data_IF_029793472571
#
_entry.id   IF_029793472571
#
_cell.length_a   1.000
_cell.length_b   1.000
_cell.length_c   1.000
_cell.angle_alpha   90.00
_cell.angle_beta   90.00
_cell.angle_gamma   90.00
#
_symmetry.space_group_name_H-M   'P 1'
#
loop_
_entity.id
_entity.type
_entity.pdbx_description
1 polymer ?
#
# COMPACT_ATOMS: atom_id res chain seq x y z
N UNK A 1 -27.84 -9.74 -21.71
CA UNK A 1 -26.67 -10.16 -20.99
C UNK A 1 -26.36 -9.37 -19.54
N UNK A 2 -26.41 -10.30 -18.71
CA UNK A 2 -26.43 -10.11 -17.03
C UNK A 2 -24.92 -9.25 -16.21
N UNK A 3 -24.42 -8.46 -17.00
CA UNK A 3 -23.98 -7.43 -16.07
C UNK A 3 -24.39 -6.98 -15.29
N UNK A 4 -24.00 -6.48 -14.42
CA UNK A 4 -24.07 -5.64 -13.36
C UNK A 4 -23.82 -4.40 -13.54
N UNK A 5 -24.83 -3.53 -13.66
CA UNK A 5 -25.48 -1.91 -13.81
C UNK A 5 -24.20 -1.40 -13.08
N UNK A 6 -22.94 -0.66 -13.69
CA UNK A 6 -22.21 0.01 -13.17
C UNK A 6 -23.02 1.71 -12.72
N UNK A 7 -22.54 2.33 -11.29
CA UNK A 7 -23.22 3.40 -11.16
C UNK A 7 -22.01 4.51 -10.95
N UNK A 8 -22.04 5.68 -11.23
CA UNK A 8 -20.57 6.68 -11.02
C UNK A 8 -20.71 7.04 -9.73
N UNK A 9 -19.09 6.59 -8.55
CA UNK A 9 -18.90 6.92 -7.42
C UNK A 9 -18.48 8.18 -7.37
N UNK A 10 -18.54 8.90 -5.93
CA UNK A 10 -18.66 10.30 -6.22
C UNK A 10 -17.01 10.45 -5.00
N UNK A 11 -16.18 11.17 -4.71
CA UNK A 11 -14.91 11.37 -4.11
C UNK A 11 -15.91 11.63 -2.70
N UNK A 12 -14.89 11.48 -1.78
CA UNK A 12 -14.95 11.66 -0.30
C UNK A 12 -14.49 11.99 0.38
N UNK A 13 -14.07 13.29 0.79
CA UNK A 13 -12.55 13.56 1.51
C UNK A 13 -12.41 12.72 2.74
N UNK A 14 -13.32 12.54 3.57
CA UNK A 14 -13.19 11.56 4.68
C UNK A 14 -12.69 10.32 4.81
N UNK A 15 -12.79 9.84 3.01
CA UNK A 15 -12.28 8.25 2.92
C UNK A 15 -11.25 8.76 1.76
N UNK A 16 -9.57 7.93 2.59
CA UNK A 16 -8.72 8.25 1.65
C UNK A 16 -8.49 7.81 0.50
N UNK A 17 -8.84 6.74 0.17
CA UNK A 17 -8.76 5.54 -1.20
C UNK A 17 -10.59 6.76 -1.81
N UNK A 18 -11.77 6.96 -1.70
CA UNK A 18 -12.09 6.72 -2.64
C UNK A 18 -11.83 7.70 -3.77
N UNK A 19 -11.14 9.14 -4.23
CA UNK A 19 -10.49 9.23 -5.24
C UNK A 19 -10.25 8.68 -6.14
N UNK A 20 -9.26 7.54 -5.56
CA UNK A 20 -8.99 5.89 -6.75
C UNK A 20 -9.94 5.73 -6.87
N UNK A 21 -10.74 5.55 -6.06
CA UNK A 21 -12.05 4.26 -6.50
C UNK A 21 -12.97 5.46 -7.70
N UNK A 22 -12.89 6.70 -7.41
CA UNK A 22 -13.72 7.72 -8.38
C UNK A 22 -13.31 7.40 -10.01
N UNK A 23 -11.89 7.29 -9.87
CA UNK A 23 -10.51 7.69 -10.91
C UNK A 23 -11.10 6.46 -11.88
N UNK A 24 -10.86 5.46 -11.01
CA UNK A 24 -11.11 3.76 -11.94
C UNK A 24 -12.68 3.77 -12.15
N UNK A 25 -13.40 4.15 -11.70
CA UNK A 25 -14.92 3.85 -12.06
C UNK A 25 -15.34 5.05 -13.26
N UNK A 26 -14.82 6.11 -13.45
CA UNK A 26 -14.75 6.82 -14.29
C UNK A 26 -14.23 6.29 -15.88
N UNK A 27 -13.41 5.87 -15.28
CA UNK A 27 -12.75 4.49 -16.78
C UNK A 27 -13.53 3.95 -17.26
N UNK A 28 -13.77 3.25 -16.55
CA UNK A 28 -15.13 1.74 -16.36
C UNK A 28 -16.41 2.08 -17.22
N UNK A 29 -16.64 3.83 -16.69
CA UNK A 29 -18.00 4.02 -17.40
C UNK A 29 -17.58 5.40 -18.23
N UNK A 30 -16.53 5.69 -18.98
CA UNK A 30 -16.09 6.07 -20.20
C UNK A 30 -17.14 6.61 -20.96
N UNK A 31 -17.64 5.51 -21.96
CA UNK A 31 -18.38 5.08 -23.31
C UNK A 31 -19.40 6.24 -22.51
N UNK A 32 -20.29 5.66 -21.47
CA UNK A 32 -21.44 5.44 -21.05
C UNK A 32 -21.76 7.44 -20.54
N UNK A 33 -20.55 7.48 -20.19
CA UNK A 33 -20.25 9.34 -20.03
C UNK A 33 -20.65 10.26 -20.82
N UNK A 34 -19.43 9.58 -21.79
CA UNK A 34 -19.25 10.21 -23.27
C UNK A 34 -20.82 10.69 -24.02
N UNK A 35 -20.75 9.37 -24.07
CA UNK A 35 -22.54 9.28 -24.38
C UNK A 35 -23.75 10.21 -24.10
N UNK A 36 -23.91 9.83 -22.77
CA UNK A 36 -24.87 10.23 -21.88
C UNK A 36 -24.68 12.22 -21.64
N UNK A 37 -23.59 12.44 -21.72
CA UNK A 37 -23.16 14.03 -21.98
C UNK A 37 -23.62 14.46 -23.08
N UNK A 38 -23.15 13.97 -24.52
CA UNK A 38 -23.87 14.53 -26.07
C UNK A 38 -25.13 13.98 -25.88
N UNK A 39 -26.12 13.48 -25.49
CA UNK A 39 -27.51 13.08 -25.63
C UNK A 39 -27.94 14.20 -24.87
N UNK A 40 -27.69 14.38 -23.55
CA UNK A 40 -28.31 15.85 -23.10
C UNK A 40 -27.52 16.82 -23.43
N UNK A 41 -26.69 17.47 -23.95
CA UNK A 41 -26.02 18.30 -24.33
C UNK A 41 -25.81 19.29 -22.89
N UNK A 42 -25.40 18.57 -22.27
CA UNK A 42 -24.63 18.92 -20.98
C UNK A 42 -23.97 20.05 -21.11
N UNK A 43 -23.63 20.63 -20.42
CA UNK A 43 -22.88 22.08 -20.32
C UNK A 43 -21.51 21.98 -19.28
N UNK A 44 -21.28 20.75 -20.05
CA UNK A 44 -20.28 20.34 -19.22
C UNK A 44 -18.79 20.13 -20.03
N UNK A 45 -17.38 20.32 -19.76
CA UNK A 45 -16.68 20.19 -21.03
C UNK A 45 -15.98 18.78 -20.45
N UNK A 46 -16.18 17.69 -21.36
CA UNK A 46 -15.63 16.44 -21.60
C UNK A 46 -13.98 16.41 -21.38
N UNK A 47 -13.22 15.64 -20.94
CA UNK A 47 -11.93 15.00 -20.76
C UNK A 47 -11.44 15.43 -22.37
N UNK A 48 -10.34 15.71 -22.34
CA UNK A 48 -8.97 15.48 -24.03
C UNK A 48 -8.62 14.05 -23.48
N UNK A 49 -8.21 13.39 -24.55
CA UNK A 49 -8.07 12.23 -24.74
C UNK A 49 -6.46 12.15 -24.17
N UNK A 50 -5.38 13.11 -23.49
CA UNK A 50 -4.68 13.14 -22.78
C UNK A 50 -5.01 13.19 -21.77
N UNK A 51 -5.99 13.51 -21.35
CA UNK A 51 -6.72 13.88 -19.60
C UNK A 51 -6.77 12.69 -19.19
N UNK A 52 -7.98 11.47 -20.36
CA UNK A 52 -7.98 10.42 -19.78
C UNK A 52 -6.69 9.95 -19.66
N UNK A 53 -5.19 9.80 -20.43
CA UNK A 53 -4.46 8.96 -20.33
C UNK A 53 -3.72 8.80 -18.56
N UNK A 54 -3.51 10.79 -18.71
CA UNK A 54 -3.25 11.08 -17.30
C UNK A 54 -4.19 10.11 -16.02
N UNK A 55 -5.54 9.92 -16.12
CA UNK A 55 -6.39 9.43 -15.23
C UNK A 55 -5.64 7.73 -15.00
N UNK A 56 -5.98 7.42 -15.94
CA UNK A 56 -5.23 5.78 -16.31
C UNK A 56 -4.08 5.83 -15.57
N UNK A 57 -3.19 6.15 -15.82
CA UNK A 57 -1.77 6.53 -15.31
C UNK A 57 -1.80 6.85 -13.94
N UNK A 58 -2.67 7.70 -13.74
CA UNK A 58 -2.70 7.91 -11.89
C UNK A 58 -3.26 6.90 -11.37
N UNK A 59 -4.31 5.89 -11.96
CA UNK A 59 -4.91 4.85 -11.69
C UNK A 59 -3.62 3.66 -11.33
N UNK A 60 -2.99 3.87 -12.50
CA UNK A 60 -1.76 2.55 -11.94
C UNK A 60 -1.05 2.43 -11.39
N UNK A 61 -0.33 3.88 -11.30
CA UNK A 61 0.42 4.20 -9.87
C UNK A 61 0.63 4.58 -8.13
N UNK A 62 -1.16 4.16 -8.26
CA UNK A 62 -1.78 4.01 -7.26
C UNK A 62 -2.02 2.99 -6.41
N UNK A 63 -2.66 2.23 -7.51
CA UNK A 63 -2.79 0.58 -7.21
C UNK A 63 -2.18 0.04 -6.16
N UNK A 64 -1.04 -0.04 -6.58
CA UNK A 64 -0.21 -0.57 -4.92
C UNK A 64 -0.26 0.07 -3.66
N UNK A 65 -0.76 1.17 -3.45
CA UNK A 65 -0.46 1.69 -2.48
C UNK A 65 -2.15 1.50 -1.77
N UNK A 66 -3.50 1.42 -2.60
CA UNK A 66 -4.25 1.05 -2.60
C UNK A 66 -4.19 -0.59 -1.94
N UNK A 67 -3.92 -1.49 -2.70
CA UNK A 67 -3.22 -3.13 -2.69
C UNK A 67 -2.88 -3.15 -1.16
N UNK A 68 -1.78 -2.48 -0.56
CA UNK A 68 -1.05 -2.33 0.80
C UNK A 68 -2.03 -1.80 2.20
N UNK A 69 -2.70 -0.74 1.30
CA UNK A 69 -3.32 -0.05 2.20
C UNK A 69 -4.53 -1.57 2.71
N UNK A 70 -5.46 -2.22 1.70
CA UNK A 70 -6.38 -2.72 1.92
C UNK A 70 -6.10 -4.24 2.79
N UNK A 71 -4.53 -4.49 2.92
CA UNK A 71 -4.05 -5.71 3.73
C UNK A 71 -3.34 -5.02 4.55
N UNK A 72 -2.95 -4.19 4.76
CA UNK A 72 -3.00 -3.34 6.32
C UNK A 72 -4.08 -3.04 7.30
N UNK A 73 -4.90 -2.98 6.42
CA UNK A 73 -6.82 -2.74 7.10
C UNK A 73 -6.86 -4.17 7.71
N UNK A 74 -6.58 -5.13 7.49
CA UNK A 74 -7.53 -6.12 7.86
C UNK A 74 -7.30 -6.34 9.00
N UNK A 75 -8.52 -6.81 10.21
CA UNK A 75 -8.11 -7.18 11.57
C UNK A 75 -8.00 -8.51 11.89
N UNK A 76 -8.36 -9.04 10.74
CA UNK A 76 -8.62 -10.72 10.64
C UNK A 76 -7.49 -11.49 10.52
N UNK A 77 -6.27 -10.89 10.63
CA UNK A 77 -5.14 -11.40 10.70
C UNK A 77 -4.06 -10.50 10.73
N UNK A 78 -2.84 -11.06 11.61
CA UNK A 78 -1.47 -10.06 12.06
C UNK A 78 -1.36 -9.77 10.71
N UNK A 79 -1.06 -8.23 10.51
CA UNK A 79 -0.79 -6.96 9.48
C UNK A 79 0.62 -6.51 10.12
N UNK A 80 1.11 -6.56 11.38
CA UNK A 80 2.13 -5.98 11.95
C UNK A 80 3.45 -6.65 11.08
N UNK A 81 3.48 -7.91 11.22
CA UNK A 81 4.73 -8.82 10.15
C UNK A 81 4.51 -8.80 9.40
N UNK A 82 3.64 -8.09 8.46
CA UNK A 82 3.80 -7.68 7.04
C UNK A 82 4.09 -6.21 6.68
N UNK A 83 4.40 -5.17 7.64
CA UNK A 83 4.11 -4.19 6.97
C UNK A 83 6.25 -3.62 7.02
N UNK A 84 6.68 -4.32 7.33
CA UNK A 84 8.52 -4.05 6.95
C UNK A 84 8.55 -4.57 5.19
N UNK A 85 8.18 -5.21 4.46
CA UNK A 85 7.92 -6.10 3.52
C UNK A 85 7.07 -5.62 2.52
N UNK A 86 5.68 -5.14 3.34
CA UNK A 86 4.60 -4.14 2.25
C UNK A 86 5.16 -2.64 1.90
N UNK A 87 6.18 -2.02 2.71
CA UNK A 87 6.53 -0.81 2.49
C UNK A 87 7.88 -0.38 1.57
N UNK A 88 8.74 -1.54 2.10
CA UNK A 88 9.85 -2.07 1.01
C UNK A 88 9.15 -2.07 -0.61
N UNK A 89 8.17 -2.92 -0.84
CA UNK A 89 7.66 -3.19 -2.00
C UNK A 89 7.36 -1.95 -2.64
N UNK A 90 6.48 -1.09 -1.71
CA UNK A 90 6.01 0.38 -2.10
C UNK A 90 6.90 1.15 -2.82
N UNK A 91 8.44 1.30 -1.87
CA UNK A 91 9.43 1.90 -2.42
C UNK A 91 10.15 1.50 -3.46
N UNK A 92 10.10 -0.12 -3.70
CA UNK A 92 10.29 -0.46 -5.40
C UNK A 92 9.38 -0.56 -6.57
N UNK A 93 8.51 -0.63 -6.21
CA UNK A 93 7.13 -0.10 -6.93
C UNK A 93 6.86 1.41 -7.37
N UNK A 94 7.51 2.44 -6.53
CA UNK A 94 7.34 3.53 -6.73
C UNK A 94 8.81 3.71 -7.48
N UNK A 95 9.81 3.60 -6.86
CA UNK A 95 11.10 3.57 -8.04
C UNK A 95 11.08 3.17 -9.01
N UNK A 96 10.87 1.99 -9.36
CA UNK A 96 10.25 1.34 -11.07
C UNK A 96 9.31 2.14 -11.77
N UNK A 97 8.33 3.20 -10.91
CA UNK A 97 7.89 3.94 -11.79
C UNK A 97 8.68 4.75 -12.56
N UNK A 98 9.48 5.65 -11.17
CA UNK A 98 10.87 6.70 -11.67
C UNK A 98 11.72 6.48 -12.98
N UNK A 99 12.13 5.33 -13.02
CA UNK A 99 12.83 4.58 -13.65
C UNK A 99 12.48 3.61 -15.18
N UNK A 100 11.38 2.94 -15.08
CA UNK A 100 10.85 2.25 -16.14
C UNK A 100 10.73 3.02 -17.84
N UNK A 101 10.68 4.83 -17.53
CA UNK A 101 10.35 5.40 -19.03
C UNK A 101 9.29 5.17 -19.03
N UNK A 102 8.24 4.31 -18.46
CA UNK A 102 6.78 3.80 -18.78
C UNK A 102 5.94 5.23 -18.61
N UNK A 103 6.30 6.57 -17.89
CA UNK A 103 5.65 6.96 -17.33
C UNK A 103 5.67 8.05 -18.59
N UNK A 104 4.32 8.56 -19.36
CA UNK A 104 4.44 9.37 -20.40
C UNK A 104 4.00 11.16 -20.04
N UNK A 105 4.13 11.16 -19.08
CA UNK A 105 3.10 12.60 -18.66
C UNK A 105 4.15 13.58 -17.42
N UNK A 106 4.19 14.64 -18.05
CA UNK A 106 5.09 15.68 -16.84
C UNK A 106 4.06 15.33 -15.38
N UNK A 107 3.05 15.80 -15.70
CA UNK A 107 1.87 15.58 -14.10
C UNK A 107 2.18 14.45 -13.24
N UNK A 108 2.55 13.40 -14.08
CA UNK A 108 2.68 11.71 -13.30
C UNK A 108 3.78 11.78 -12.94
N UNK A 109 4.74 12.50 -13.48
CA UNK A 109 6.35 12.31 -13.16
C UNK A 109 6.37 12.83 -11.80
N UNK A 110 6.08 14.13 -12.04
CA UNK A 110 5.74 14.84 -10.32
C UNK A 110 4.89 14.23 -9.40
N UNK A 111 3.90 13.60 -9.59
CA UNK A 111 3.18 12.89 -8.28
C UNK A 111 3.99 11.66 -8.15
N UNK A 112 4.91 10.60 -8.94
CA UNK A 112 5.61 9.51 -8.09
C UNK A 112 7.28 10.50 -8.05
N UNK A 113 7.26 10.97 -8.07
CA UNK A 113 8.92 11.82 -7.36
C UNK A 113 7.59 12.37 -5.82
N UNK A 114 7.07 13.03 -6.00
CA UNK A 114 6.59 13.67 -4.39
C UNK A 114 6.07 12.06 -3.95
N UNK A 115 5.61 11.10 -3.84
CA UNK A 115 5.46 9.69 -3.71
C UNK A 115 6.54 9.08 -3.10
N UNK A 116 7.65 9.06 -3.84
CA UNK A 116 8.68 8.12 -4.09
C UNK A 116 9.59 9.29 -2.71
N UNK A 117 9.49 10.30 -2.80
CA UNK A 117 10.22 11.11 -1.25
C UNK A 117 9.45 11.08 -0.40
N UNK A 118 8.10 11.08 -0.08
CA UNK A 118 7.31 10.81 1.06
C UNK A 118 7.06 9.29 1.75
N UNK A 119 7.61 8.39 0.33
CA UNK A 119 7.87 6.95 1.00
C UNK A 119 9.16 6.81 2.12
N UNK A 120 10.27 7.44 1.23
CA UNK A 120 11.56 7.83 1.68
C UNK A 120 11.29 8.03 3.31
N UNK A 121 11.13 9.45 3.21
CA UNK A 121 10.72 10.14 4.37
C UNK A 121 9.74 9.25 5.30
N UNK A 122 9.09 8.94 5.64
CA UNK A 122 7.98 8.49 6.29
C UNK A 122 8.35 7.21 6.76
N UNK A 123 8.78 6.29 5.83
CA UNK A 123 9.33 4.20 6.06
C UNK A 123 10.53 4.60 5.69
N UNK A 124 11.55 5.12 5.83
CA UNK A 124 13.48 4.50 5.09
C UNK A 124 13.57 3.74 6.35
N UNK A 125 13.01 4.10 7.51
CA UNK A 125 13.88 3.18 8.82
C UNK A 125 12.90 2.10 9.53
N UNK A 126 11.84 1.44 8.69
CA UNK A 126 10.45 1.05 9.39
C UNK A 126 11.27 -0.77 9.67
N UNK A 127 12.26 -0.42 9.54
CA UNK A 127 12.84 -2.18 9.70
C UNK A 127 13.41 -1.73 11.46
N UNK A 128 13.83 -0.47 11.99
CA UNK A 128 14.48 -0.66 13.41
C UNK A 128 13.02 -0.42 14.45
N UNK A 129 11.88 -0.36 13.74
CA UNK A 129 10.67 0.12 15.03
C UNK A 129 10.64 -1.74 15.37
N UNK A 130 10.71 -1.69 16.75
CA UNK A 130 11.12 -3.10 17.21
C UNK A 130 10.08 -3.79 17.17
N UNK A 131 8.43 -3.10 17.43
CA UNK A 131 7.62 -4.20 17.43
C UNK A 131 7.01 -4.73 16.25
N UNK A 132 7.44 -4.04 14.96
CA UNK A 132 7.41 -4.42 13.69
C UNK A 132 8.50 -5.52 13.08
N UNK A 133 9.52 -5.21 13.86
CA UNK A 133 10.67 -5.97 13.38
C UNK A 133 10.46 -7.32 14.32
N UNK A 134 10.02 -7.21 15.24
CA UNK A 134 9.91 -8.47 16.11
C UNK A 134 8.84 -9.31 15.28
N UNK A 135 7.63 -9.00 15.17
CA UNK A 135 6.71 -9.28 14.50
C UNK A 135 7.30 -9.84 13.47
N UNK A 136 8.03 -9.19 12.57
CA UNK A 136 8.51 -10.03 11.33
C UNK A 136 9.11 -10.93 11.63
N UNK A 137 10.11 -10.74 12.39
CA UNK A 137 10.73 -11.85 13.10
C UNK A 137 10.28 -13.54 13.09
N UNK A 138 9.34 -13.27 13.86
CA UNK A 138 8.30 -14.13 14.53
C UNK A 138 7.74 -14.82 12.86
N UNK A 139 7.27 -14.32 12.53
CA UNK A 139 6.39 -14.93 11.24
C UNK A 139 7.35 -15.38 10.47
N UNK A 140 6.43 -17.03 10.11
CA UNK A 140 7.86 -17.72 9.39
C UNK A 140 7.68 -17.44 8.21
N UNK A 141 6.71 -17.08 7.50
CA UNK A 141 6.89 -16.08 5.94
C UNK A 141 7.85 -15.51 5.24
N UNK A 142 8.09 -14.28 6.50
CA UNK A 142 9.33 -13.67 6.60
C UNK A 142 10.38 -13.69 6.90
N UNK A 143 10.44 -13.45 8.19
CA UNK A 143 11.83 -13.88 9.04
C UNK A 143 12.88 -12.64 8.93
N UNK A 144 13.93 -13.60 8.11
CA UNK A 144 15.09 -12.72 7.44
C UNK A 144 14.94 -11.67 6.47
N UNK A 145 13.68 -12.48 5.61
CA UNK A 145 13.40 -11.90 4.26
C UNK A 145 12.50 -10.19 4.45
N UNK A 146 12.36 -10.08 5.70
CA UNK A 146 11.68 -8.94 5.79
C UNK A 146 13.24 -7.59 5.71
N UNK A 147 13.58 -8.12 6.04
CA UNK A 147 15.10 -6.76 6.22
C UNK A 147 16.01 -6.67 4.96
N UNK A 148 16.27 -5.81 4.92
CA UNK A 148 17.17 -5.09 4.14
C UNK A 148 18.59 -4.75 5.25
N UNK A 149 18.46 -4.45 6.12
CA UNK A 149 20.11 -4.01 6.94
C UNK A 149 20.31 -4.98 7.98
N UNK A 150 21.13 -5.70 8.00
CA UNK A 150 21.04 -7.21 8.47
C UNK A 150 21.58 -6.48 10.07
N UNK A 151 21.72 -5.66 9.97
CA UNK A 151 21.86 -4.85 11.75
C UNK A 151 20.51 -4.55 12.70
N UNK A 152 19.65 -4.02 11.83
CA UNK A 152 18.05 -4.31 11.85
C UNK A 152 17.31 -5.43 12.66
N UNK A 153 17.77 -6.73 12.06
CA UNK A 153 17.43 -7.71 11.82
C UNK A 153 18.28 -8.93 12.87
N UNK A 154 19.80 -8.16 13.38
CA UNK A 154 20.26 -8.80 14.36
C UNK A 154 20.06 -7.95 15.93
N UNK A 155 19.65 -6.77 15.73
CA UNK A 155 19.48 -6.32 17.12
C UNK A 155 17.54 -6.90 17.40
N UNK A 156 16.59 -7.07 16.48
CA UNK A 156 15.35 -7.61 16.46
C UNK A 156 15.35 -8.94 17.28
N UNK A 157 16.41 -9.86 16.52
CA UNK A 157 16.51 -10.86 17.24
C UNK A 157 17.26 -11.18 18.90
N UNK A 158 18.33 -10.30 19.01
CA UNK A 158 18.76 -9.98 20.32
C UNK A 158 17.78 -9.51 21.64
N UNK A 159 16.57 -8.69 21.03
CA UNK A 159 15.72 -8.40 22.06
C UNK A 159 14.70 -9.61 22.23
N UNK A 160 14.64 -10.67 20.95
CA UNK A 160 13.63 -11.47 21.23
C UNK A 160 14.46 -12.51 21.83
N UNK A 161 15.60 -12.94 22.11
CA UNK A 161 16.20 -14.13 22.90
C UNK A 161 16.43 -13.21 24.10
N UNK A 162 16.33 -12.16 24.28
CA UNK A 162 16.49 -11.92 25.87
C UNK A 162 15.09 -11.80 26.62
N UNK A 163 13.94 -11.79 25.84
CA UNK A 163 13.03 -11.74 25.45
C UNK A 163 12.54 -13.07 26.49
N UNK A 164 12.85 -13.65 25.58
CA UNK A 164 12.60 -15.42 25.76
C UNK A 164 13.28 -15.96 26.87
N UNK A 165 14.82 -15.67 27.13
CA UNK A 165 15.35 -16.18 28.07
C UNK A 165 14.92 -15.19 29.78
N UNK A 166 13.88 -14.34 29.87
CA UNK A 166 13.32 -13.89 30.71
C UNK A 166 12.24 -14.54 31.22
N UNK A 167 11.27 -14.94 30.12
CA UNK A 167 9.93 -15.49 30.17
C UNK A 167 10.51 -17.29 31.22
N UNK A 168 11.30 -17.97 30.32
CA UNK A 168 11.52 -19.03 31.05
C UNK A 168 12.64 -19.26 32.47
N UNK A 169 12.74 -17.89 33.32
CA UNK A 169 13.57 -17.58 34.10
C UNK A 169 12.16 -17.53 35.39
N UNK A 170 10.98 -17.04 35.39
CA UNK A 170 9.63 -16.18 35.41
C UNK A 170 8.80 -17.80 35.82
N UNK A 171 9.17 -19.02 35.65
CA UNK A 171 7.54 -20.07 35.27
C UNK A 171 7.72 -20.72 36.76
N UNK A 172 6.88 -20.35 37.46
CA UNK A 172 6.84 -21.26 39.15
C UNK A 172 7.65 -22.77 38.68
N UNK A 173 8.13 -22.92 39.38
CA UNK A 173 8.36 -24.79 39.53
C UNK A 173 7.48 -25.72 39.79
N UNK A 174 6.97 -26.74 38.62
CA UNK A 174 5.77 -27.41 38.83
C UNK A 174 6.06 -27.64 40.34
N UNK A 175 4.79 -28.28 41.23
CA UNK A 175 4.49 -28.60 42.57
C UNK A 175 5.09 -30.02 42.29
N UNK A 176 6.08 -30.39 43.18
CA UNK A 176 6.13 -31.75 43.76
C UNK A 176 5.15 -32.85 43.43
N UNK A 177 5.30 -33.53 42.59
CA UNK A 177 3.73 -34.96 42.46
C UNK A 177 3.80 -35.66 43.78
N UNK A 178 2.54 -36.07 44.18
CA UNK A 178 2.45 -37.06 45.20
C UNK A 178 2.86 -38.31 44.82
#
# INVERSE_FOLDING_TARGET
MGLSELRPIQDCITRWNSTLHMLKRVLDLREAIISTLALLNAPIELLYPHEWDIVKETCTVLEPFEQVTVEISGEQYVTASKMIILCRGLQIATTHHQTSGAISTENITEMVQVLSASMEKRFHRMEFNNVLAEASVLDPRFKKLAFYDSTALDEAVQRLKTAAANCTRNEPSAPPGN
#
